data_IF_613743459244
#
_entry.id   IF_613743459244
#
_cell.length_a   1.000
_cell.length_b   1.000
_cell.length_c   1.000
_cell.angle_alpha   90.00
_cell.angle_beta   90.00
_cell.angle_gamma   90.00
#
_symmetry.space_group_name_H-M   'P 1'
#
loop_
_entity.id
_entity.type
_entity.pdbx_description
1 polymer ?
#
# COMPACT_ATOMS: atom_id res chain seq x y z
N UNK A 1 -13.61 1.64 -3.62
CA UNK A 1 -13.70 2.90 -2.66
C UNK A 1 -12.11 3.50 -2.32
N UNK A 2 -11.62 4.44 -2.62
CA UNK A 2 -10.33 4.74 -1.71
C UNK A 2 -10.82 6.04 -0.53
N UNK A 3 -10.32 5.18 0.66
CA UNK A 3 -10.41 5.73 1.96
C UNK A 3 -9.40 6.74 2.00
N UNK A 4 -9.34 7.78 2.58
CA UNK A 4 -8.47 9.03 2.98
C UNK A 4 -8.16 8.61 4.45
N UNK A 5 -7.22 8.14 4.82
CA UNK A 5 -6.97 7.91 6.43
C UNK A 5 -6.09 9.28 6.84
N UNK A 6 -7.18 9.89 8.06
CA UNK A 6 -6.98 11.24 8.16
C UNK A 6 -6.21 11.94 8.54
N UNK A 7 -5.29 13.02 7.22
CA UNK A 7 -4.43 13.89 6.93
C UNK A 7 -3.76 14.33 8.34
N UNK A 8 -4.95 15.12 9.11
CA UNK A 8 -4.93 15.95 10.33
C UNK A 8 -3.75 15.01 11.31
N UNK A 9 -3.31 13.97 11.69
CA UNK A 9 -3.01 13.36 12.20
C UNK A 9 -1.39 12.97 11.85
N UNK A 10 -0.82 13.03 10.96
CA UNK A 10 0.50 12.90 10.28
C UNK A 10 1.45 14.22 9.95
N UNK A 11 1.01 15.47 9.92
CA UNK A 11 1.27 16.68 9.88
C UNK A 11 0.93 16.91 8.06
N UNK A 12 1.53 18.41 7.93
CA UNK A 12 1.07 18.63 6.76
C UNK A 12 2.22 17.32 5.66
N UNK A 13 1.69 17.41 4.78
CA UNK A 13 2.27 15.64 3.90
C UNK A 13 3.20 16.44 2.99
N UNK A 14 4.53 15.73 3.72
CA UNK A 14 5.68 16.18 3.03
C UNK A 14 5.52 15.17 1.69
N UNK A 15 6.18 15.87 0.29
CA UNK A 15 6.52 14.82 -0.18
C UNK A 15 6.76 13.45 -0.46
N UNK A 16 7.74 13.61 0.24
CA UNK A 16 9.03 12.41 0.86
C UNK A 16 8.00 11.13 1.83
N UNK A 17 6.95 11.77 2.50
CA UNK A 17 6.12 10.66 3.73
C UNK A 17 6.19 9.46 3.03
N UNK A 18 6.37 8.35 3.87
CA UNK A 18 6.11 6.92 3.91
C UNK A 18 7.18 6.77 2.99
N UNK A 19 8.06 6.83 2.45
CA UNK A 19 9.45 6.52 1.95
C UNK A 19 10.18 5.85 2.64
N UNK A 20 11.71 4.99 2.49
CA UNK A 20 12.04 4.58 3.23
C UNK A 20 13.49 5.42 4.61
N UNK A 21 13.56 6.71 4.28
CA UNK A 21 13.97 7.61 4.79
C UNK A 21 13.07 8.03 5.82
N UNK A 22 11.87 8.37 5.25
CA UNK A 22 10.96 8.79 6.12
C UNK A 22 10.81 7.38 7.36
N UNK A 23 10.31 6.59 7.23
CA UNK A 23 10.39 5.40 8.20
C UNK A 23 11.24 5.61 9.21
N UNK A 24 12.69 5.21 8.38
CA UNK A 24 13.66 5.13 10.23
C UNK A 24 14.06 6.71 10.51
N UNK A 25 13.53 7.77 9.99
CA UNK A 25 13.67 8.64 10.64
C UNK A 25 12.58 9.15 12.08
N UNK A 26 11.27 8.58 11.59
CA UNK A 26 10.02 8.65 12.34
C UNK A 26 9.35 7.41 12.63
N UNK A 27 10.34 6.44 13.25
CA UNK A 27 10.07 5.45 14.05
C UNK A 27 8.81 5.76 14.88
N UNK A 28 9.05 6.61 15.89
CA UNK A 28 8.20 7.33 17.00
C UNK A 28 6.75 7.13 16.74
N UNK A 29 6.15 7.99 15.15
CA UNK A 29 5.22 7.70 14.51
C UNK A 29 4.59 6.14 14.36
N UNK A 30 5.03 5.02 14.05
CA UNK A 30 4.26 3.92 13.81
C UNK A 30 3.66 3.11 15.14
N UNK A 31 3.75 3.20 16.06
CA UNK A 31 2.44 3.41 16.52
C UNK A 31 1.22 3.85 16.53
N UNK A 32 1.22 5.21 15.87
CA UNK A 32 0.04 5.78 15.64
C UNK A 32 -0.54 5.70 14.67
N UNK A 33 0.48 5.53 13.56
CA UNK A 33 -0.05 4.93 12.42
C UNK A 33 -0.58 3.74 12.54
N UNK A 34 -0.34 2.67 13.06
CA UNK A 34 -1.19 1.28 13.57
C UNK A 34 -2.48 1.71 14.24
N UNK A 35 -2.42 2.43 15.08
CA UNK A 35 -3.41 2.74 15.89
C UNK A 35 -4.41 3.56 14.76
N UNK A 36 -4.03 4.56 14.39
CA UNK A 36 -5.39 4.78 12.95
C UNK A 36 -5.73 4.04 11.88
N UNK A 37 -4.82 3.29 11.42
CA UNK A 37 -4.79 1.88 10.44
C UNK A 37 -5.97 1.03 11.42
N UNK A 38 -5.94 0.43 12.59
CA UNK A 38 -7.02 -0.24 13.12
C UNK A 38 -7.99 0.55 13.74
N UNK A 39 -8.30 1.72 13.89
CA UNK A 39 -9.30 2.98 14.27
C UNK A 39 -10.65 2.81 12.59
N UNK A 40 -9.61 3.05 11.80
CA UNK A 40 -10.23 3.19 10.58
C UNK A 40 -11.22 1.82 10.07
N UNK A 41 -10.20 0.51 10.23
CA UNK A 41 -10.55 -0.36 9.52
C UNK A 41 -11.65 -1.29 10.65
N UNK A 42 -11.91 -0.58 12.23
CA UNK A 42 -12.69 -1.31 12.88
C UNK A 42 -14.33 -0.24 12.25
N UNK A 43 -13.95 1.11 12.31
CA UNK A 43 -14.85 2.12 11.95
C UNK A 43 -16.04 1.72 9.84
N UNK A 44 -14.77 1.45 9.43
CA UNK A 44 -15.25 1.42 7.98
C UNK A 44 -14.97 0.00 7.28
N UNK A 45 -14.58 -1.31 8.03
CA UNK A 45 -14.63 -2.46 7.39
C UNK A 45 -15.97 -2.78 7.15
N UNK A 46 -16.22 -3.08 5.96
CA UNK A 46 -16.72 -4.29 5.45
C UNK A 46 -16.03 -5.54 6.21
N UNK A 47 -16.84 -6.53 6.96
CA UNK A 47 -16.20 -7.81 7.54
C UNK A 47 -15.25 -8.46 6.39
N UNK A 48 -14.81 -7.60 5.39
CA UNK A 48 -13.95 -8.76 3.92
C UNK A 48 -12.89 -9.13 4.59
N UNK A 49 -12.17 -9.58 3.33
CA UNK A 49 -10.23 -10.01 4.26
C UNK A 49 -9.55 -8.83 3.72
N UNK A 50 -8.60 -8.30 4.55
CA UNK A 50 -7.87 -7.76 4.09
C UNK A 50 -6.39 -8.03 4.07
N UNK A 51 -5.52 -7.31 3.17
CA UNK A 51 -4.24 -7.78 2.63
C UNK A 51 -3.60 -6.69 2.63
N UNK A 52 -2.20 -6.53 3.19
CA UNK A 52 -1.45 -5.02 3.31
C UNK A 52 -0.20 -5.28 3.11
N UNK A 53 0.78 -3.96 2.94
CA UNK A 53 2.08 -4.02 2.56
C UNK A 53 2.53 -2.90 3.07
N UNK A 54 3.91 -2.92 4.13
CA UNK A 54 4.70 -1.87 4.11
C UNK A 54 6.29 -2.48 3.79
N UNK A 55 7.24 -1.58 3.95
CA UNK A 55 8.50 -2.14 3.90
C UNK A 55 9.04 -3.48 5.01
N UNK A 56 9.63 -4.31 4.38
CA UNK A 56 9.61 -5.92 5.11
C UNK A 56 10.12 -5.10 6.50
N UNK A 57 11.43 -4.39 6.91
CA UNK A 57 12.07 -3.89 8.20
C UNK A 57 10.73 -3.45 9.13
N UNK A 58 9.63 -2.96 8.87
CA UNK A 58 8.47 -2.46 9.66
C UNK A 58 7.00 -3.17 9.62
N UNK A 59 7.43 -4.46 9.46
CA UNK A 59 6.17 -5.31 9.06
C UNK A 59 5.74 -5.55 10.63
N UNK A 60 6.27 -6.18 12.19
CA UNK A 60 6.02 -6.50 12.86
C UNK A 60 5.49 -5.01 13.39
N UNK A 61 6.14 -3.94 13.34
CA UNK A 61 5.86 -2.76 14.42
C UNK A 61 4.20 -2.15 13.59
N UNK A 62 4.16 -1.81 12.98
CA UNK A 62 2.69 -1.93 11.84
C UNK A 62 1.72 -3.02 11.54
N UNK A 63 1.78 -4.18 12.06
CA UNK A 63 0.99 -5.16 12.33
C UNK A 63 0.21 -4.99 13.68
N UNK A 64 -1.20 -4.76 13.33
CA UNK A 64 -2.07 -4.42 13.66
C UNK A 64 -3.65 -5.21 14.28
N UNK A 65 -4.19 -5.15 15.06
CA UNK A 65 -5.27 -5.66 15.46
C UNK A 65 -6.27 -5.99 14.17
N UNK A 66 -7.29 -6.82 13.68
CA UNK A 66 -8.15 -6.86 12.08
C UNK A 66 -6.78 -7.42 11.30
N UNK A 67 -6.05 -7.16 10.56
CA UNK A 67 -5.32 -6.99 9.58
C UNK A 67 -3.51 -7.93 10.09
N UNK A 68 -3.54 -8.57 11.20
CA UNK A 68 -2.21 -9.60 11.54
C UNK A 68 -2.46 -10.81 11.46
N UNK A 69 -3.47 -11.48 11.80
CA UNK A 69 -3.70 -12.69 11.79
C UNK A 69 -3.80 -12.87 10.79
N UNK A 70 -2.96 -14.62 10.13
CA UNK A 70 -3.34 -14.88 9.27
C UNK A 70 -4.64 -15.78 9.59
N UNK A 71 -5.73 -15.73 7.99
CA UNK A 71 -7.13 -16.84 7.98
C UNK A 71 -6.31 -18.03 6.69
N UNK A 72 -7.34 -18.39 6.65
CA UNK A 72 -7.50 -19.78 6.23
C UNK A 72 -8.31 -19.56 4.93
N UNK A 73 -7.64 -20.04 3.66
CA UNK A 73 -8.32 -19.22 1.95
C UNK A 73 -8.25 -20.90 1.35
N UNK A 74 -9.35 -21.39 0.89
CA UNK A 74 -8.94 -22.52 0.04
C UNK A 74 -8.18 -23.95 0.80
N UNK A 75 -8.40 -23.88 2.00
CA UNK A 75 -7.71 -24.89 2.64
C UNK A 75 -6.18 -24.70 3.54
N UNK A 76 -6.15 -23.56 3.03
CA UNK A 76 -4.82 -23.15 2.80
C UNK A 76 -4.50 -21.83 4.02
N UNK A 77 -3.71 -21.89 4.89
CA UNK A 77 -2.96 -20.66 6.16
C UNK A 77 -2.56 -19.35 5.22
N UNK A 78 -3.05 -18.21 5.04
CA UNK A 78 -2.94 -16.96 4.40
C UNK A 78 -2.46 -15.88 5.37
N UNK A 79 -1.55 -15.26 5.14
CA UNK A 79 -0.81 -14.45 6.03
C UNK A 79 -1.45 -13.20 4.85
N UNK A 80 -2.12 -11.89 5.93
CA UNK A 80 -2.45 -10.59 5.47
C UNK A 80 -1.34 -9.31 4.86
N UNK A 81 -0.27 -9.93 5.28
CA UNK A 81 1.27 -9.43 4.94
C UNK A 81 1.61 -9.46 3.58
N UNK A 82 2.04 -9.35 2.98
CA UNK A 82 1.76 -9.04 1.31
C UNK A 82 3.33 -8.44 0.99
N UNK A 83 4.39 -9.06 0.80
CA UNK A 83 5.66 -8.23 0.69
C UNK A 83 5.73 -7.24 -0.55
N UNK A 84 6.36 -6.32 -1.21
CA UNK A 84 5.77 -5.56 -2.35
C UNK A 84 6.36 -6.51 -3.39
N UNK A 85 7.47 -7.04 -3.16
CA UNK A 85 8.08 -7.50 -4.39
C UNK A 85 7.87 -9.15 -4.35
N UNK A 86 6.69 -9.46 -3.92
CA UNK A 86 5.64 -11.02 -4.26
C UNK A 86 5.56 -10.82 -5.54
N UNK A 87 5.73 -12.51 -5.95
CA UNK A 87 4.78 -12.53 -7.65
C UNK A 87 3.98 -12.74 -7.56
N UNK A 88 3.29 -12.21 -8.78
CA UNK A 88 1.81 -12.61 -8.80
C UNK A 88 1.30 -13.65 -8.14
N UNK A 89 0.05 -13.71 -7.24
CA UNK A 89 -0.40 -14.57 -6.72
C UNK A 89 -1.89 -14.74 -6.78
N UNK A 90 -2.85 -15.85 -6.85
CA UNK A 90 -4.38 -15.72 -6.73
C UNK A 90 -4.54 -15.28 -5.51
N UNK A 91 -4.05 -15.64 -4.37
CA UNK A 91 -4.19 -15.96 -3.15
C UNK A 91 -5.41 -15.03 -2.05
N UNK A 92 -5.16 -13.48 -2.89
CA UNK A 92 -5.96 -12.54 -2.01
C UNK A 92 -7.36 -12.64 -3.06
N UNK A 93 -7.48 -12.85 -3.74
CA UNK A 93 -8.95 -12.36 -5.03
C UNK A 93 -10.29 -12.05 -4.06
N UNK A 94 -9.71 -12.79 -2.56
CA UNK A 94 -11.25 -13.09 -1.92
C UNK A 94 -10.93 -11.69 -0.86
N UNK A 95 -9.83 -10.87 -0.92
CA UNK A 95 -9.55 -9.81 0.04
C UNK A 95 -10.29 -8.52 -0.88
N UNK A 96 -11.44 -7.98 0.41
CA UNK A 96 -11.65 -6.48 -0.40
C UNK A 96 -11.48 -5.53 0.33
N UNK A 97 -10.35 -5.69 1.77
CA UNK A 97 -9.40 -4.57 2.28
C UNK A 97 -8.17 -4.68 1.44
N UNK A 98 -7.54 -3.85 1.23
CA UNK A 98 -6.09 -3.03 0.48
C UNK A 98 -5.90 -1.85 1.48
N UNK A 99 -4.56 -2.13 2.09
CA UNK A 99 -4.30 -1.37 3.04
C UNK A 99 -2.34 -1.48 1.79
N UNK A 100 -1.68 0.03 1.53
CA UNK A 100 -1.32 0.46 1.26
C UNK A 100 -0.17 2.20 2.12
N UNK A 101 0.95 1.31 2.79
CA UNK A 101 1.43 1.75 3.55
C UNK A 101 2.73 2.49 3.34
N UNK A 102 3.06 2.38 1.42
CA UNK A 102 4.27 2.64 1.19
C UNK A 102 4.19 3.52 0.19
N UNK A 103 5.28 4.88 -0.08
CA UNK A 103 5.91 5.83 -1.14
C UNK A 103 6.95 4.86 -1.88
N UNK A 104 6.70 4.94 -2.31
CA UNK A 104 7.76 4.05 -3.32
C UNK A 104 8.30 4.76 -4.23
N UNK A 105 9.95 4.61 -4.33
CA UNK A 105 10.32 5.19 -5.51
C UNK A 105 11.46 4.24 -6.36
N UNK A 106 11.96 4.62 -7.86
CA UNK A 106 12.34 3.54 -7.94
C UNK A 106 14.07 3.62 -7.69
N UNK A 107 14.91 2.62 -7.28
CA UNK A 107 15.87 2.18 -6.99
C UNK A 107 17.27 3.48 -7.51
N UNK A 108 17.92 3.76 -6.90
CA UNK A 108 18.67 5.15 -7.45
C UNK A 108 19.88 4.58 -8.40
N UNK A 109 19.89 3.21 -8.33
CA UNK A 109 20.85 2.60 -9.02
C UNK A 109 20.38 2.80 -10.44
N UNK A 110 18.79 2.50 -10.57
CA UNK A 110 18.31 1.98 -11.61
C UNK A 110 18.53 2.81 -12.28
N UNK A 111 17.95 3.77 -11.94
CA UNK A 111 17.76 5.77 -12.31
C UNK A 111 19.24 6.19 -13.11
N UNK A 112 20.23 6.03 -12.28
CA UNK A 112 21.41 6.45 -12.51
C UNK A 112 22.14 5.90 -14.00
N UNK A 113 21.78 4.58 -13.58
CA UNK A 113 22.00 3.58 -14.98
C UNK A 113 21.18 3.87 -16.17
N UNK A 114 19.98 4.30 -16.12
CA UNK A 114 19.12 4.67 -17.63
C UNK A 114 19.53 6.03 -17.73
N UNK A 115 19.63 6.75 -17.10
CA UNK A 115 20.18 8.13 -16.90
C UNK A 115 22.00 8.36 -17.94
N UNK A 116 22.19 7.13 -17.45
CA UNK A 116 23.50 6.77 -18.34
C UNK A 116 23.94 6.01 -20.05
N UNK A 117 22.01 5.97 -20.49
CA UNK A 117 21.62 5.56 -21.87
C UNK A 117 21.06 6.42 -22.24
N UNK A 118 21.06 8.08 -21.59
CA UNK A 118 20.30 9.04 -22.15
C UNK A 118 18.29 8.82 -22.10
N UNK A 119 18.08 7.95 -21.33
CA UNK A 119 16.94 7.14 -20.59
C UNK A 119 16.28 8.06 -19.43
N UNK A 120 15.18 8.63 -19.51
CA UNK A 120 14.98 9.80 -18.16
C UNK A 120 13.71 8.52 -17.68
N UNK A 121 14.04 8.23 -16.63
CA UNK A 121 12.85 6.97 -15.91
C UNK A 121 11.26 8.24 -15.71
N UNK A 122 10.38 7.62 -15.74
CA UNK A 122 9.42 8.06 -15.14
C UNK A 122 8.80 7.81 -13.66
N UNK A 123 8.85 8.82 -12.51
CA UNK A 123 9.11 8.17 -11.31
C UNK A 123 7.34 7.93 -11.06
N UNK A 124 6.80 8.67 -11.42
CA UNK A 124 5.55 8.79 -11.19
C UNK A 124 4.61 7.39 -11.84
N UNK A 125 4.63 7.11 -12.83
CA UNK A 125 4.47 6.02 -13.47
C UNK A 125 5.10 4.73 -13.00
N UNK A 126 6.56 4.59 -12.71
CA UNK A 126 6.96 3.31 -12.04
C UNK A 126 6.25 3.26 -10.54
N UNK A 127 5.82 4.63 -9.72
CA UNK A 127 5.41 3.99 -8.66
C UNK A 127 3.72 3.79 -9.47
N UNK A 128 2.90 4.42 -9.73
CA UNK A 128 1.70 3.69 -10.18
C UNK A 128 1.68 2.44 -10.85
N UNK A 129 2.40 2.01 -11.80
CA UNK A 129 2.96 0.53 -12.03
C UNK A 129 3.04 -0.71 -10.94
N UNK A 130 3.67 0.20 -9.57
CA UNK A 130 3.86 -0.76 -8.65
C UNK A 130 3.01 -1.08 -7.66
N UNK A 131 1.94 0.07 -7.26
CA UNK A 131 0.94 0.09 -6.82
C UNK A 131 -0.51 -0.56 -7.11
N UNK A 132 -0.25 -0.34 -8.46
CA UNK A 132 -1.47 -0.87 -9.26
C UNK A 132 -1.61 -2.73 -9.66
N UNK A 133 -0.48 -2.96 -9.62
CA UNK A 133 -0.59 -4.60 -9.72
C UNK A 133 -0.28 -5.01 -8.38
N UNK A 134 -0.23 -4.21 -7.14
CA UNK A 134 -0.39 -4.46 -5.77
C UNK A 134 -1.93 -4.52 -5.58
N UNK A 135 -2.59 -4.06 -5.88
CA UNK A 135 -3.89 -3.92 -5.85
C UNK A 135 -4.87 -4.73 -6.73
N UNK A 136 -4.35 -5.11 -7.35
CA UNK A 136 -4.82 -6.09 -8.76
C UNK A 136 -4.82 -7.74 -8.17
N UNK A 137 -3.96 -7.62 -7.20
CA UNK A 137 -4.22 -9.10 -6.20
C UNK A 137 -5.13 -9.60 -5.48
N UNK A 138 -6.33 -7.91 -5.11
CA UNK A 138 -7.32 -8.69 -4.55
C UNK A 138 -8.75 -8.44 -5.27
N UNK A 139 -9.35 -8.23 -4.54
CA UNK A 139 -10.99 -8.64 -5.05
C UNK A 139 -11.54 -7.99 -6.35
N UNK A 140 -10.71 -6.77 -6.46
CA UNK A 140 -10.71 -5.92 -8.49
C UNK A 140 -10.46 -6.89 -8.96
N UNK A 141 -9.62 -7.96 -9.08
CA UNK A 141 -9.88 -8.66 -10.38
C UNK A 141 -10.80 -9.70 -10.46
N UNK A 142 -11.40 -9.63 -9.51
CA UNK A 142 -12.81 -10.53 -9.82
C UNK A 142 -13.89 -9.77 -9.97
N UNK A 143 -13.72 -8.69 -10.33
CA UNK A 143 -14.82 -7.64 -10.94
C UNK A 143 -15.50 -7.31 -9.73
N UNK A 144 -14.80 -6.98 -8.43
CA UNK A 144 -15.46 -6.29 -7.22
C UNK A 144 -15.25 -5.83 -6.64
N UNK A 145 -15.60 -5.33 -6.17
CA UNK A 145 -15.22 -3.56 -5.09
C UNK A 145 -14.20 -3.97 -4.09
N UNK A 146 -13.76 -2.93 -4.19
CA UNK A 146 -12.36 -3.42 -3.22
C UNK A 146 -12.34 -1.79 -2.48
N UNK A 147 -11.58 -1.45 -1.18
CA UNK A 147 -11.58 -0.59 -0.32
C UNK A 147 -9.88 -0.40 -0.09
N UNK A 148 -9.26 0.98 -0.69
CA UNK A 148 -7.84 1.28 -0.50
C UNK A 148 -7.74 2.02 0.59
N UNK A 149 -6.51 1.66 0.98
CA UNK A 149 -6.52 2.62 2.62
C UNK A 149 -5.01 3.04 2.18
N UNK A 150 -4.58 3.95 1.22
CA UNK A 150 -3.61 4.57 1.00
C UNK A 150 -2.66 5.91 1.70
N UNK A 151 -1.78 5.44 2.52
CA UNK A 151 -1.54 6.62 3.56
C UNK A 151 -0.73 7.72 2.69
N UNK A 152 0.30 7.27 1.49
CA UNK A 152 0.95 8.14 1.24
C UNK A 152 0.12 9.32 0.37
N UNK A 153 0.05 10.42 0.50
CA UNK A 153 -0.71 11.24 -0.74
C UNK A 153 -0.50 11.18 -1.89
N UNK A 154 0.90 10.91 -2.37
CA UNK A 154 1.41 10.92 -3.66
C UNK A 154 1.03 10.26 -4.23
N UNK A 155 0.90 8.58 -3.80
CA UNK A 155 0.41 7.06 -4.11
C UNK A 155 -0.87 7.21 -4.31
N UNK A 156 -1.37 7.73 -3.11
CA UNK A 156 -2.86 8.30 -3.41
C UNK A 156 -3.82 9.09 -4.55
N UNK A 157 -2.89 10.03 -5.05
CA UNK A 157 -3.16 10.79 -5.86
C UNK A 157 -2.77 10.41 -7.49
N UNK A 158 -1.86 9.27 -7.58
CA UNK A 158 -1.61 9.11 -8.78
C UNK A 158 -2.63 7.87 -9.38
N UNK A 159 -3.34 6.83 -8.06
CA UNK A 159 -3.88 6.01 -7.97
C UNK A 159 -5.33 6.79 -8.33
N UNK A 160 -5.73 8.21 -7.34
CA UNK A 160 -6.75 8.65 -7.93
C UNK A 160 -7.17 9.55 -9.21
N UNK A 161 -5.51 10.00 -10.08
CA UNK A 161 -5.81 10.28 -11.03
C UNK A 161 -5.62 9.27 -12.74
N UNK A 162 -5.38 7.77 -12.27
CA UNK A 162 -5.46 7.07 -13.18
C UNK A 162 -7.38 6.55 -12.95
N UNK A 163 -7.51 6.44 -11.46
CA UNK A 163 -9.28 6.46 -11.75
C UNK A 163 -9.97 6.88 -12.93
N UNK A 164 -9.40 8.34 -12.59
CA UNK A 164 -9.98 9.58 -13.23
C UNK A 164 -10.28 9.74 -14.78
N UNK A 165 -9.13 9.07 -15.18
CA UNK A 165 -8.33 8.96 -16.87
C UNK A 165 -9.74 8.08 -17.46
N UNK A 166 -10.56 8.76 -18.05
CA UNK A 166 -12.19 8.08 -19.06
C UNK A 166 -11.52 6.93 -19.88
N UNK A 167 -10.71 6.30 -19.94
CA UNK A 167 -10.66 4.86 -21.11
C UNK A 167 -11.84 4.53 -22.24
#
# INVERSE_FOLDING_TARGET
LIRDLQRSEYGAPKTGAFNVSWYQENEKELERIKKSIETTLKDDMDKGYVFWTTFKDYESDLAGVGYKRARKFEGKLRKPFVPKNMRASNEYRDCTNCIYTINIYPHGSLDSHLKGFGIHLDKDMYALSEIVQFIFRGSIREHKDMYLYILSDRMRGLVQNWLAEDY
#
